data_IF_471005491959
#
_entry.id   IF_471005491959
#
_cell.length_a   1.000
_cell.length_b   1.000
_cell.length_c   1.000
_cell.angle_alpha   90.00
_cell.angle_beta   90.00
_cell.angle_gamma   90.00
#
_symmetry.space_group_name_H-M   'P 1'
#
loop_
_entity.id
_entity.type
_entity.pdbx_description
1 polymer ?
#
# COMPACT_ATOMS: atom_id res chain seq x y z
N UNK A 1 1.78 10.25 18.36
CA UNK A 1 2.27 9.13 17.39
C UNK A 1 3.64 9.98 17.25
N UNK A 2 5.07 8.98 17.29
CA UNK A 2 6.67 9.92 16.69
C UNK A 2 6.49 9.28 15.54
N UNK A 3 7.15 10.19 14.71
CA UNK A 3 7.50 10.41 13.25
C UNK A 3 9.14 10.90 13.06
N UNK A 4 10.32 10.07 12.79
CA UNK A 4 11.19 10.32 13.05
C UNK A 4 12.14 11.18 14.53
N UNK A 5 11.63 10.54 15.44
CA UNK A 5 11.62 10.79 16.83
C UNK A 5 10.80 12.68 17.06
N UNK A 6 10.18 13.00 16.21
CA UNK A 6 9.35 13.91 16.71
C UNK A 6 8.11 13.56 17.05
N UNK A 7 7.30 14.53 17.88
CA UNK A 7 6.36 14.25 17.60
C UNK A 7 5.03 14.98 16.61
N UNK A 8 3.81 13.77 16.39
CA UNK A 8 3.07 14.54 15.05
C UNK A 8 2.04 15.07 16.21
N UNK A 9 1.23 15.82 15.52
CA UNK A 9 0.21 16.69 15.59
C UNK A 9 -0.62 15.94 15.64
N UNK A 10 -1.91 15.52 17.12
CA UNK A 10 -3.22 14.63 16.95
C UNK A 10 -4.27 14.06 16.03
N UNK A 11 -4.21 15.64 15.14
CA UNK A 11 -4.82 15.61 13.79
C UNK A 11 -3.88 16.08 13.07
N UNK A 12 -3.48 15.02 11.93
CA UNK A 12 -2.97 15.31 10.66
C UNK A 12 -3.72 15.64 9.74
N UNK A 13 -3.51 16.64 8.19
CA UNK A 13 -4.16 16.66 7.18
C UNK A 13 -3.69 15.57 6.27
N UNK A 14 -4.91 15.30 5.48
CA UNK A 14 -3.96 14.32 4.61
C UNK A 14 -2.74 14.57 3.33
N UNK A 15 -3.04 15.95 3.13
CA UNK A 15 -1.67 16.58 2.33
C UNK A 15 -0.32 16.82 3.14
N UNK A 16 -0.67 17.20 4.74
CA UNK A 16 0.70 17.04 5.71
C UNK A 16 1.13 15.92 5.61
N UNK A 17 0.36 15.07 5.76
CA UNK A 17 0.77 13.05 5.97
C UNK A 17 1.30 13.12 4.30
N UNK A 18 1.00 13.43 3.58
CA UNK A 18 1.80 12.84 2.13
C UNK A 18 3.13 13.97 1.91
N UNK A 19 3.20 14.89 2.70
CA UNK A 19 4.36 15.59 2.88
C UNK A 19 5.26 15.15 3.83
N UNK A 20 5.00 14.44 4.92
CA UNK A 20 5.82 13.50 5.66
C UNK A 20 6.33 12.13 5.37
N UNK A 21 5.82 11.92 3.76
CA UNK A 21 6.03 10.38 3.03
C UNK A 21 4.99 9.16 3.40
N UNK A 22 4.08 9.44 4.61
CA UNK A 22 2.87 8.78 4.82
C UNK A 22 1.92 8.49 3.34
N UNK A 23 1.88 7.01 3.01
CA UNK A 23 0.43 6.80 2.02
C UNK A 23 -0.03 6.16 2.43
N UNK A 24 -1.71 5.99 2.12
CA UNK A 24 -2.52 4.89 2.47
C UNK A 24 -2.63 4.33 1.39
N UNK A 25 -3.21 2.97 1.51
CA UNK A 25 -4.49 2.18 0.33
C UNK A 25 -5.28 1.79 1.09
N UNK A 26 -6.77 2.27 1.12
CA UNK A 26 -7.78 1.62 1.84
C UNK A 26 -8.04 0.59 0.95
N UNK A 27 -8.77 -0.18 1.78
CA UNK A 27 -9.28 -1.90 1.28
C UNK A 27 -10.42 -1.91 -0.15
N UNK A 28 -11.12 -0.36 0.17
CA UNK A 28 -12.40 -0.18 -1.36
C UNK A 28 -11.31 0.69 -2.00
N UNK A 29 -11.46 0.51 -3.18
CA UNK A 29 -10.59 1.75 -4.40
C UNK A 29 -10.88 2.97 -4.61
N UNK A 30 -10.40 3.73 -4.52
CA UNK A 30 -10.70 5.02 -4.51
C UNK A 30 -9.99 5.74 -5.72
N UNK A 31 -10.45 5.02 -7.07
CA UNK A 31 -10.24 5.00 -8.42
C UNK A 31 -10.95 5.81 -9.17
N UNK A 32 -10.79 6.52 -9.98
CA UNK A 32 -11.72 7.05 -10.56
C UNK A 32 -12.34 6.33 -12.29
N UNK A 33 -13.69 5.97 -12.02
CA UNK A 33 -13.50 4.49 -12.90
C UNK A 33 -13.23 4.96 -14.77
N UNK A 34 -13.51 6.15 -14.63
CA UNK A 34 -13.85 6.75 -16.25
C UNK A 34 -12.51 7.07 -16.94
N UNK A 35 -11.48 7.49 -15.66
CA UNK A 35 -9.71 7.63 -15.99
C UNK A 35 -8.82 6.73 -16.49
N UNK A 36 -8.07 6.75 -17.22
CA UNK A 36 -7.01 5.78 -17.62
C UNK A 36 -5.85 5.87 -16.01
N UNK A 37 -5.39 4.77 -16.03
CA UNK A 37 -4.40 4.21 -15.08
C UNK A 37 -3.39 5.47 -14.74
N UNK A 38 -2.96 5.89 -15.93
CA UNK A 38 -2.16 7.23 -16.04
C UNK A 38 -3.02 8.68 -15.32
N UNK A 39 -3.79 8.89 -15.58
CA UNK A 39 -4.70 10.41 -15.30
C UNK A 39 -5.28 10.01 -13.66
N UNK A 40 -5.33 8.74 -12.72
CA UNK A 40 -5.44 8.35 -11.93
C UNK A 40 -4.31 8.59 -11.00
N UNK A 41 -3.00 7.96 -11.44
CA UNK A 41 -2.07 8.24 -10.65
C UNK A 41 -1.48 9.56 -10.77
N UNK A 42 -1.85 10.48 -11.77
CA UNK A 42 -1.58 11.74 -11.87
C UNK A 42 -2.30 13.26 -11.03
N UNK A 43 -3.34 12.13 -10.52
CA UNK A 43 -4.55 13.10 -10.01
C UNK A 43 -4.13 13.69 -8.58
N UNK A 44 -4.30 15.35 -8.67
CA UNK A 44 -3.85 15.91 -7.26
C UNK A 44 -2.47 16.20 -7.29
N UNK A 45 -1.47 16.12 -8.60
CA UNK A 45 -0.14 16.03 -8.63
C UNK A 45 -0.28 17.27 -9.27
N UNK A 46 0.86 18.43 -9.55
CA UNK A 46 1.08 19.23 -10.62
C UNK A 46 1.34 18.74 -11.49
N UNK A 47 0.28 19.09 -12.75
CA UNK A 47 0.76 18.74 -14.42
C UNK A 47 2.23 19.27 -14.80
N UNK A 48 2.79 18.51 -15.44
CA UNK A 48 3.54 18.76 -16.45
C UNK A 48 3.66 20.24 -17.49
N UNK A 49 3.46 21.18 -17.47
CA UNK A 49 2.84 22.23 -18.42
C UNK A 49 3.81 23.13 -19.37
N UNK A 50 3.98 22.99 -20.28
CA UNK A 50 5.24 23.98 -21.36
C UNK A 50 4.22 24.57 -22.15
N UNK A 51 4.36 26.48 -22.13
CA UNK A 51 3.41 27.30 -23.14
C UNK A 51 2.39 26.81 -22.72
N UNK A 52 1.21 26.48 -21.28
CA UNK A 52 0.26 26.48 -21.13
C UNK A 52 -0.43 25.42 -21.28
N UNK A 53 0.35 24.33 -21.66
CA UNK A 53 -0.13 22.67 -22.71
C UNK A 53 0.42 21.44 -21.55
N UNK A 54 -0.35 21.20 -21.27
CA UNK A 54 -0.47 19.90 -20.44
C UNK A 54 0.59 18.84 -21.29
N UNK A 55 1.80 18.17 -20.92
CA UNK A 55 2.74 17.28 -21.13
C UNK A 55 2.16 16.14 -20.97
N UNK A 56 1.47 15.10 -22.22
CA UNK A 56 0.94 13.99 -21.49
C UNK A 56 1.78 13.42 -21.66
N UNK A 57 2.75 13.47 -22.93
CA UNK A 57 3.63 12.07 -23.05
C UNK A 57 4.66 12.12 -21.93
N UNK A 58 5.12 13.00 -21.20
CA UNK A 58 6.48 13.22 -19.94
C UNK A 58 5.35 12.35 -19.06
N UNK A 59 4.11 12.89 -18.46
CA UNK A 59 3.39 11.89 -17.35
C UNK A 59 3.44 10.57 -17.77
N UNK A 60 2.98 10.68 -19.64
CA UNK A 60 3.03 8.75 -19.60
C UNK A 60 4.38 8.46 -19.01
N UNK A 61 5.85 8.83 -19.83
CA UNK A 61 6.92 8.77 -19.44
C UNK A 61 7.34 7.97 -18.02
N UNK A 62 6.53 9.54 -17.01
CA UNK A 62 6.60 9.23 -15.36
C UNK A 62 6.41 7.64 -14.97
N UNK A 63 5.11 8.00 -15.43
CA UNK A 63 4.00 7.19 -14.40
C UNK A 63 5.00 5.29 -15.36
N UNK A 64 4.60 5.41 -16.23
CA UNK A 64 5.43 3.85 -16.71
C UNK A 64 6.85 4.21 -16.32
N UNK A 65 7.86 4.37 -16.16
CA UNK A 65 8.96 4.55 -15.35
C UNK A 65 8.90 4.17 -14.12
N UNK A 66 7.81 4.64 -13.34
CA UNK A 66 7.51 4.38 -11.91
C UNK A 66 6.98 3.15 -11.29
N UNK A 67 5.82 2.45 -12.40
CA UNK A 67 5.41 1.21 -12.68
C UNK A 67 6.44 -0.07 -13.10
N UNK A 68 7.06 0.32 -14.00
CA UNK A 68 8.53 -0.20 -14.11
C UNK A 68 9.30 -0.85 -13.01
N UNK A 69 9.75 0.66 -11.99
CA UNK A 69 10.85 0.77 -11.31
C UNK A 69 10.04 -0.13 -10.21
N UNK A 70 8.95 -0.16 -9.99
CA UNK A 70 8.16 -1.69 -8.71
C UNK A 70 7.96 -3.02 -9.25
N UNK A 71 8.04 -3.14 -10.60
CA UNK A 71 8.30 -4.57 -11.41
C UNK A 71 6.78 -4.38 -11.55
N UNK A 72 5.78 -3.29 -11.93
CA UNK A 72 4.24 -3.38 -12.44
C UNK A 72 4.25 -3.36 -14.03
N UNK A 73 4.31 -4.27 -14.31
CA UNK A 73 3.89 -4.11 -16.11
C UNK A 73 2.35 -4.16 -15.96
N UNK A 74 2.15 -2.98 -16.57
CA UNK A 74 0.52 -2.69 -16.53
C UNK A 74 -0.08 -1.83 -17.80
N UNK A 75 -1.17 -1.93 -18.85
CA UNK A 75 -1.27 -0.69 -19.76
C UNK A 75 -2.14 0.13 -19.08
N UNK A 76 -1.31 1.13 -18.68
CA UNK A 76 -1.50 2.84 -18.12
C UNK A 76 -2.72 3.55 -18.97
N UNK A 77 -2.90 3.05 -20.01
CA UNK A 77 -3.72 4.18 -20.90
C UNK A 77 -5.29 3.61 -20.87
N UNK A 78 -5.04 1.82 -20.52
CA UNK A 78 -6.51 1.57 -19.99
C UNK A 78 -7.61 2.15 -19.20
N UNK A 79 -8.88 2.42 -19.24
CA UNK A 79 -9.69 2.55 -18.38
C UNK A 79 -9.69 2.06 -17.39
N UNK A 80 -9.54 2.69 -15.61
CA UNK A 80 -9.91 2.50 -14.78
C UNK A 80 -10.98 0.94 -14.58
N UNK A 81 -12.19 1.39 -15.26
CA UNK A 81 -13.13 0.63 -15.09
C UNK A 81 -13.11 -1.30 -16.19
N UNK A 82 -12.30 -0.59 -16.71
CA UNK A 82 -11.63 -2.09 -17.30
C UNK A 82 -10.24 -3.25 -17.17
N UNK A 83 -10.12 -2.34 -15.82
CA UNK A 83 -9.02 -2.99 -14.61
C UNK A 83 -9.97 -3.96 -13.83
N UNK A 84 -8.79 -5.15 -13.58
CA UNK A 84 -9.04 -6.26 -12.61
C UNK A 84 -8.92 -5.68 -11.27
N UNK A 85 -8.89 -6.19 -10.34
CA UNK A 85 -8.83 -5.84 -9.03
C UNK A 85 -7.31 -5.62 -8.59
N UNK A 86 -6.80 -6.79 -8.95
CA UNK A 86 -4.99 -6.40 -9.03
C UNK A 86 -4.43 -5.29 -9.75
N UNK A 87 -4.79 -5.05 -10.93
CA UNK A 87 -4.37 -4.29 -11.59
C UNK A 87 -4.85 -2.92 -11.19
N UNK A 88 -5.71 -2.85 -10.62
CA UNK A 88 -6.39 -1.14 -9.84
C UNK A 88 -5.44 -1.01 -7.99
N UNK A 89 -5.23 -2.06 -7.56
CA UNK A 89 -4.50 -2.01 -6.53
C UNK A 89 -3.19 -1.72 -7.33
N UNK A 90 -2.46 -2.16 -8.17
CA UNK A 90 -1.24 -1.78 -9.01
C UNK A 90 -1.14 0.01 -9.15
N UNK A 91 -2.11 0.28 -9.51
CA UNK A 91 -2.23 2.21 -9.99
C UNK A 91 -2.47 2.52 -8.47
N UNK A 92 -3.46 2.12 -7.40
CA UNK A 92 -3.00 2.87 -6.46
C UNK A 92 -1.70 2.82 -6.06
N UNK A 93 -0.88 1.66 -6.08
CA UNK A 93 1.09 1.64 -5.26
C UNK A 93 1.38 2.31 -6.38
N UNK A 94 1.00 2.39 -7.71
CA UNK A 94 2.01 3.78 -8.04
C UNK A 94 1.98 4.75 -8.41
N UNK A 95 0.38 5.15 -7.66
CA UNK A 95 0.27 6.21 -7.52
C UNK A 95 0.83 7.40 -6.02
N UNK A 96 1.05 6.37 -5.16
CA UNK A 96 1.32 6.19 -3.73
C UNK A 96 2.50 6.70 -3.84
N UNK A 97 3.71 6.05 -4.86
CA UNK A 97 4.99 5.75 -4.75
C UNK A 97 5.52 6.69 -5.81
N UNK A 98 4.44 7.78 -6.46
CA UNK A 98 4.91 8.93 -7.59
C UNK A 98 5.72 9.90 -6.15
N UNK A 99 5.17 10.30 -5.33
CA UNK A 99 5.73 11.11 -4.28
C UNK A 99 6.55 10.35 -3.62
N UNK A 100 8.04 11.05 -2.31
CA UNK A 100 8.82 10.24 -1.63
C UNK A 100 7.98 9.41 -0.54
N UNK A 101 7.89 8.24 -0.90
CA UNK A 101 6.82 7.47 0.43
C UNK A 101 7.85 6.56 0.96
N UNK A 102 8.13 7.25 2.39
CA UNK A 102 8.73 6.10 2.95
C UNK A 102 7.82 5.29 4.03
N UNK A 103 6.44 5.85 4.18
CA UNK A 103 6.04 4.47 4.91
C UNK A 103 4.47 4.42 3.75
N UNK A 104 4.22 3.50 3.72
CA UNK A 104 2.99 2.86 2.70
C UNK A 104 2.04 1.86 3.74
N UNK A 105 1.13 2.36 3.78
CA UNK A 105 -0.02 1.34 4.80
C UNK A 105 -0.71 0.88 3.52
N UNK A 106 -1.24 -0.44 3.85
CA UNK A 106 -2.02 -1.01 2.99
C UNK A 106 -3.12 -1.79 3.61
N UNK A 107 -4.10 -1.48 3.70
CA UNK A 107 -5.18 -1.77 4.27
C UNK A 107 -6.42 -3.00 3.95
N UNK A 108 -5.99 -4.36 4.50
CA UNK A 108 -6.93 -5.45 3.58
C UNK A 108 -6.75 -5.57 1.94
N UNK A 109 -5.60 -5.34 1.95
CA UNK A 109 -4.99 -5.46 0.40
C UNK A 109 -5.24 -6.44 -0.47
N UNK A 110 -5.88 -7.60 0.18
CA UNK A 110 -5.65 -8.80 -0.85
C UNK A 110 -7.40 -9.55 -1.05
N UNK A 111 -8.47 -8.81 -0.12
CA UNK A 111 -9.57 -8.63 0.17
C UNK A 111 -10.51 -9.20 -1.02
N UNK A 112 -9.88 -8.93 -2.27
CA UNK A 112 -10.45 -9.24 -3.63
C UNK A 112 -9.96 -9.74 -4.83
N UNK A 113 -8.57 -10.50 -4.25
CA UNK A 113 -7.72 -10.59 -5.27
C UNK A 113 -7.39 -12.36 -5.08
N UNK A 114 -7.33 -12.76 -6.36
CA UNK A 114 -7.31 -14.52 -6.08
C UNK A 114 -5.74 -14.55 -5.59
N UNK A 115 -5.36 -16.15 -5.24
CA UNK A 115 -3.96 -16.33 -5.13
C UNK A 115 -2.46 -15.58 -5.80
N UNK A 116 -2.97 -15.83 -7.15
CA UNK A 116 -1.94 -15.54 -8.46
C UNK A 116 -1.99 -13.72 -8.15
N UNK A 117 -2.81 -13.40 -8.12
CA UNK A 117 -2.71 -11.87 -8.02
C UNK A 117 -2.41 -11.21 -6.29
N UNK A 118 -2.27 -12.22 -5.50
CA UNK A 118 -2.00 -11.62 -3.81
C UNK A 118 -0.52 -12.04 -4.56
N UNK A 119 -0.17 -13.14 -4.88
CA UNK A 119 1.41 -13.51 -4.83
C UNK A 119 2.20 -12.24 -5.57
N UNK A 120 1.16 -11.62 -6.84
CA UNK A 120 1.96 -10.51 -7.31
C UNK A 120 1.79 -9.07 -6.60
N UNK A 121 0.89 -8.95 -5.74
CA UNK A 121 1.15 -7.89 -4.48
C UNK A 121 1.87 -8.11 -3.61
N UNK A 122 2.81 -9.19 -3.13
CA UNK A 122 3.72 -9.92 -2.64
C UNK A 122 5.04 -9.40 -2.85
N UNK A 123 5.11 -9.40 -3.97
CA UNK A 123 6.39 -9.34 -4.61
C UNK A 123 7.05 -8.09 -4.44
N UNK A 124 5.43 -7.26 -4.68
CA UNK A 124 5.36 -5.80 -5.45
C UNK A 124 6.03 -4.96 -3.82
N UNK A 125 5.63 -5.80 -2.84
CA UNK A 125 5.79 -5.57 -1.42
C UNK A 125 7.06 -5.87 -1.16
N UNK A 126 7.18 -6.52 -1.36
CA UNK A 126 8.89 -7.16 -1.31
C UNK A 126 9.79 -6.75 -1.85
N UNK A 127 9.74 -5.73 -3.03
CA UNK A 127 10.14 -4.74 -3.59
C UNK A 127 10.39 -3.58 -3.41
N UNK A 128 9.70 -2.76 -2.62
CA UNK A 128 9.01 -1.97 -1.72
C UNK A 128 10.08 -1.84 -0.58
N UNK A 129 9.82 -3.13 0.15
CA UNK A 129 11.00 -3.16 0.95
C UNK A 129 12.34 -3.00 1.06
N UNK A 130 12.67 -3.85 -0.31
CA UNK A 130 14.17 -3.68 -0.46
C UNK A 130 14.57 -2.72 -0.84
N UNK A 131 14.15 -1.70 -1.48
CA UNK A 131 14.41 -0.37 -1.67
C UNK A 131 14.37 0.60 -0.52
N UNK A 132 13.67 0.01 1.05
CA UNK A 132 13.66 1.36 1.74
C UNK A 132 12.57 1.70 2.03
N UNK A 133 11.35 1.08 1.84
CA UNK A 133 10.05 2.11 2.00
C UNK A 133 9.30 1.23 3.43
N UNK A 134 9.16 1.81 4.21
CA UNK A 134 8.49 0.75 4.93
C UNK A 134 7.08 0.24 4.89
N UNK A 135 6.83 -0.57 5.09
CA UNK A 135 5.13 -0.83 4.98
C UNK A 135 4.69 -1.35 5.99
N UNK A 136 3.13 -0.41 6.66
CA UNK A 136 2.13 -1.04 7.71
C UNK A 136 1.18 -1.78 7.05
N UNK A 137 1.08 -2.69 7.11
CA UNK A 137 0.17 -4.12 6.28
C UNK A 137 -0.83 -4.62 7.46
N UNK A 138 -2.10 -3.99 7.00
CA UNK A 138 -3.23 -4.20 7.93
C UNK A 138 -4.26 -5.64 7.16
N UNK A 139 -4.37 -7.03 8.17
CA UNK A 139 -4.95 -8.35 7.66
C UNK A 139 -5.10 -8.96 8.53
N UNK A 140 -6.44 -9.78 8.08
CA UNK A 140 -6.58 -11.04 9.55
C UNK A 140 -6.55 -12.09 8.96
N UNK A 141 -5.60 -11.89 7.98
CA UNK A 141 -5.06 -13.24 6.98
C UNK A 141 -3.36 -13.84 7.71
N UNK A 142 -4.08 -15.03 8.39
CA UNK A 142 -2.34 -15.59 9.36
C UNK A 142 -1.27 -15.74 8.28
N UNK A 143 -1.67 -16.12 7.08
CA UNK A 143 -0.45 -16.44 5.81
C UNK A 143 0.22 -15.22 5.27
N UNK A 144 -0.66 -14.20 5.16
CA UNK A 144 -0.05 -13.16 4.78
C UNK A 144 1.10 -12.55 5.75
N UNK A 145 0.26 -12.23 7.09
CA UNK A 145 1.22 -12.16 7.92
C UNK A 145 2.41 -12.85 8.38
N UNK A 146 2.73 -14.42 8.03
CA UNK A 146 3.62 -15.02 8.23
C UNK A 146 4.96 -14.87 6.72
N UNK A 147 4.32 -14.49 5.93
CA UNK A 147 5.07 -14.55 4.48
C UNK A 147 5.57 -12.92 4.46
N UNK A 148 5.14 -12.17 4.54
CA UNK A 148 5.42 -10.60 4.31
C UNK A 148 6.53 -9.76 5.12
N UNK A 149 5.89 -10.04 6.63
CA UNK A 149 5.82 -8.96 7.99
C UNK A 149 7.39 -9.93 8.41
N UNK A 150 7.86 -8.37 9.15
CA UNK A 150 9.02 -8.96 10.09
C UNK A 150 8.59 -8.67 11.36
N UNK A 151 7.35 -7.92 11.58
CA UNK A 151 7.08 -7.97 13.04
C UNK A 151 5.19 -7.71 13.27
N UNK A 152 5.14 -8.48 13.59
CA UNK A 152 3.04 -8.53 14.08
C UNK A 152 2.83 -7.49 15.45
N UNK A 153 1.99 -6.45 15.44
CA UNK A 153 1.69 -5.98 16.09
C UNK A 153 -0.40 -6.34 16.65
N UNK A 154 -0.76 -7.29 17.63
CA UNK A 154 -1.65 -7.74 17.52
C UNK A 154 -3.11 -6.64 18.20
N UNK A 155 -4.29 -6.12 17.29
CA UNK A 155 -4.59 -5.34 18.20
C UNK A 155 -6.22 -6.14 18.19
N UNK A 156 -7.53 -5.81 19.21
CA UNK A 156 -8.21 -6.66 20.01
C UNK A 156 -9.48 -5.33 20.28
N UNK A 157 -10.20 -5.44 19.81
CA UNK A 157 -11.21 -4.20 20.31
C UNK A 157 -11.03 -3.18 20.74
N UNK A 158 -9.67 -2.68 19.49
CA UNK A 158 -9.49 -1.24 19.84
C UNK A 158 -7.94 -0.82 20.58
N UNK A 159 -7.55 -2.67 21.50
CA UNK A 159 -6.56 -2.27 22.24
C UNK A 159 -5.35 -3.08 21.76
N UNK A 160 -4.30 -2.66 22.02
CA UNK A 160 -2.93 -3.45 22.07
C UNK A 160 -2.95 -4.55 22.69
N UNK A 161 -2.81 -5.98 21.96
CA UNK A 161 -2.53 -6.86 23.14
C UNK A 161 -1.21 -6.99 23.22
N UNK A 162 -0.47 -7.10 21.60
CA UNK A 162 1.12 -7.75 22.17
C UNK A 162 1.33 -7.43 20.31
N UNK A 163 2.83 -6.89 20.79
CA UNK A 163 3.79 -6.81 19.26
C UNK A 163 4.98 -8.09 19.29
N UNK A 164 4.93 -8.44 18.45
CA UNK A 164 6.30 -9.97 18.48
C UNK A 164 7.27 -9.86 16.98
N UNK A 165 7.85 -10.46 17.20
CA UNK A 165 8.80 -10.44 15.63
C UNK A 165 8.00 -11.93 15.13
N UNK A 166 7.90 -12.08 14.08
CA UNK A 166 6.99 -12.67 12.89
C UNK A 166 8.21 -14.39 13.11
N UNK A 167 9.34 -13.91 12.61
CA UNK A 167 10.25 -15.23 12.66
C UNK A 167 10.64 -16.11 14.01
N UNK A 168 10.15 -15.36 15.64
CA UNK A 168 10.04 -16.17 16.57
C UNK A 168 8.61 -16.92 16.92
N UNK A 169 7.51 -15.97 16.47
CA UNK A 169 5.99 -16.17 16.39
C UNK A 169 5.78 -17.49 15.64
N UNK A 170 4.61 -18.49 16.41
CA UNK A 170 3.71 -19.38 15.38
C UNK A 170 2.22 -18.82 15.05
N UNK A 171 1.86 -19.92 14.05
CA UNK A 171 0.33 -19.64 13.54
C UNK A 171 -0.28 -19.59 15.02
N UNK A 172 0.20 -20.96 15.63
CA UNK A 172 -1.01 -20.80 16.93
C UNK A 172 -0.73 -20.01 17.93
N UNK A 173 0.36 -19.25 18.05
CA UNK A 173 0.66 -18.34 19.11
C UNK A 173 -0.04 -16.73 18.59
N UNK A 174 0.19 -16.86 17.43
CA UNK A 174 -1.00 -15.63 16.37
C UNK A 174 -2.14 -15.45 16.87
N UNK A 175 -3.05 -16.89 16.96
CA UNK A 175 -4.64 -16.92 16.99
C UNK A 175 -4.52 -17.20 18.31
N UNK A 176 -3.85 -17.07 19.00
CA UNK A 176 -4.21 -16.85 20.78
C UNK A 176 -4.22 -15.84 21.25
N UNK A 177 -3.22 -15.15 20.55
CA UNK A 177 -3.64 -14.02 21.13
C UNK A 177 -4.72 -12.60 20.05
N UNK A 178 -4.89 -13.27 19.08
CA UNK A 178 -5.94 -12.81 18.02
C UNK A 178 -7.40 -13.01 18.34
N UNK A 179 -7.63 -14.25 19.19
CA UNK A 179 -8.80 -14.82 19.81
C UNK A 179 -9.06 -14.33 21.17
N UNK A 180 -7.84 -14.35 21.90
CA UNK A 180 -7.92 -14.45 23.37
C UNK A 180 -8.50 -15.75 23.97
N UNK A 181 -8.60 -16.59 23.47
CA UNK A 181 -8.86 -18.13 24.10
C UNK A 181 -7.17 -18.40 24.50
N UNK A 182 -7.22 -19.10 25.58
CA UNK A 182 -5.90 -20.48 26.17
C UNK A 182 -6.43 -20.94 24.99
N UNK A 183 -5.93 -21.45 24.02
CA UNK A 183 -5.96 -22.40 23.38
C UNK A 183 -6.26 -23.63 24.55
N UNK A 184 -7.63 -24.68 23.94
CA UNK A 184 -7.36 -26.00 24.89
C UNK A 184 -6.24 -26.83 24.43
N UNK A 185 -5.87 -27.14 25.22
CA UNK A 185 -4.92 -28.48 25.21
C UNK A 185 -5.46 -29.57 24.37
#
# INVERSE_FOLDING_TARGET
>A
ILWNGKDLPEVIRPEESRKLGINIIFQDNVLIPAFTGMENICLGRPYPVKGGIIQWKEMERETEAKAAELGIHLDLKKPVSMMTPAQKKCVEIVRAMMSDCKLLILDEPTASLSDKETNLLFSIVRNLKAKGTSVLYVTHRLEEIMELTDRVTVLRNGTLVSTVDTAGTSRKELVRLMSGNEAAS
#
